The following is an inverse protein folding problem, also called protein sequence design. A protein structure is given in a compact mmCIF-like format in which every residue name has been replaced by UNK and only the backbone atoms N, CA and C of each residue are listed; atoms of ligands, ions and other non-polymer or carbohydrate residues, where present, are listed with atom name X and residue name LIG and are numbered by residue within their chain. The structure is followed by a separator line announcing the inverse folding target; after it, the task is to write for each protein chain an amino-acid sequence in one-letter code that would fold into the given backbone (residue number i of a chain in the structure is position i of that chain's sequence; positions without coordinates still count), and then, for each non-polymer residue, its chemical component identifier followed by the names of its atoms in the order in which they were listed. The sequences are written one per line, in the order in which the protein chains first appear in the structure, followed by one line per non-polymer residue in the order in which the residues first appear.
data_IF_760724995367
#
_entry.id   IF_760724995367
#
_cell.length_a   1.000
_cell.length_b   1.000
_cell.length_c   1.000
_cell.angle_alpha   90.00
_cell.angle_beta   90.00
_cell.angle_gamma   90.00
#
_symmetry.space_group_name_H-M   'P 1'
#
loop_
_entity.id
_entity.type
_entity.pdbx_description
1 polymer ?
#
# COMPACT_ATOMS: atom_id res chain seq x y z
N UNK A 1 4.07 22.98 -5.45
CA UNK A 1 3.02 21.96 -5.70
C UNK A 1 2.13 22.79 -6.59
N UNK A 2 1.18 23.66 -5.76
CA UNK A 2 0.46 24.77 -6.64
C UNK A 2 0.66 25.03 -7.81
N UNK A 3 1.77 25.38 -8.28
CA UNK A 3 1.90 25.94 -9.57
C UNK A 3 1.39 24.49 -11.10
N UNK A 4 1.34 23.51 -10.78
CA UNK A 4 0.86 22.11 -11.85
C UNK A 4 -0.44 21.96 -11.69
N UNK A 5 -1.27 22.44 -10.78
CA UNK A 5 -2.88 22.66 -10.60
C UNK A 5 -3.83 23.49 -10.84
N UNK A 6 -4.88 22.66 -11.19
CA UNK A 6 -6.07 23.92 -11.64
C UNK A 6 -6.58 24.50 -10.48
N UNK A 7 -7.05 25.93 -10.16
CA UNK A 7 -7.17 27.06 -9.40
C UNK A 7 -8.47 26.23 -8.88
N UNK A 8 -9.36 25.35 -9.00
CA UNK A 8 -10.11 25.12 -8.24
C UNK A 8 -9.68 23.96 -7.44
N UNK A 9 -8.71 23.33 -7.76
CA UNK A 9 -7.71 22.28 -6.86
C UNK A 9 -7.38 22.62 -5.67
N UNK A 10 -6.26 23.74 -5.99
CA UNK A 10 -5.97 24.95 -5.19
C UNK A 10 -6.88 25.23 -3.90
N UNK A 11 -8.04 26.14 -4.67
CA UNK A 11 -9.45 26.68 -3.84
C UNK A 11 -9.92 25.31 -3.10
N UNK A 12 -9.88 24.59 -3.38
CA UNK A 12 -10.47 23.05 -2.54
C UNK A 12 -9.56 22.70 -1.33
N UNK A 13 -8.23 22.64 -1.98
CA UNK A 13 -7.10 22.40 -0.91
C UNK A 13 -6.91 23.14 -0.02
N UNK A 14 -6.86 24.79 -0.47
CA UNK A 14 -7.16 26.16 0.57
C UNK A 14 -8.31 25.54 1.83
N UNK A 15 -9.27 25.55 1.25
CA UNK A 15 -10.47 25.85 2.23
C UNK A 15 -11.24 24.40 2.88
N UNK A 16 -10.55 23.17 2.20
CA UNK A 16 -11.16 21.49 2.78
C UNK A 16 -10.15 21.33 3.54
N UNK A 17 -8.45 21.55 2.96
CA UNK A 17 -7.43 20.85 3.77
C UNK A 17 -7.55 21.32 5.47
N UNK A 18 -7.72 22.13 5.78
CA UNK A 18 -7.69 22.17 7.18
C UNK A 18 -8.70 21.42 8.44
N UNK A 19 -10.07 21.36 7.20
CA UNK A 19 -10.92 20.55 8.15
C UNK A 19 -10.62 18.99 7.97
N UNK A 20 -9.82 18.74 7.46
CA UNK A 20 -9.13 17.16 7.56
C UNK A 20 -8.18 17.25 8.63
N UNK A 21 -6.91 18.01 8.20
CA UNK A 21 -5.85 18.56 9.09
C UNK A 21 -6.07 19.34 9.95
N UNK A 22 -6.72 19.32 11.04
CA UNK A 22 -6.93 20.01 11.96
C UNK A 22 -6.15 19.85 13.10
N UNK A 23 -6.51 20.49 14.56
CA UNK A 23 -5.17 20.86 15.31
C UNK A 23 -5.41 19.24 16.43
N UNK A 24 -6.16 18.72 16.33
CA UNK A 24 -6.76 17.09 16.97
C UNK A 24 -5.69 16.07 16.19
N UNK A 25 -5.88 16.17 14.92
CA UNK A 25 -5.06 15.36 14.10
C UNK A 25 -3.56 15.69 14.32
N UNK A 26 -3.11 16.57 14.18
CA UNK A 26 -1.65 16.94 14.58
C UNK A 26 -1.19 16.29 15.95
N UNK A 27 -2.07 16.82 16.79
CA UNK A 27 -2.24 16.14 18.32
C UNK A 27 -2.13 14.54 18.22
N UNK A 28 -2.63 14.09 17.89
CA UNK A 28 -2.56 12.77 17.39
C UNK A 28 -1.27 12.36 16.96
N UNK A 29 -1.05 12.79 15.66
CA UNK A 29 0.51 12.82 15.37
C UNK A 29 1.70 12.82 15.76
N UNK A 30 1.36 14.07 16.74
CA UNK A 30 2.66 14.12 17.64
C UNK A 30 2.72 12.87 18.99
N UNK A 31 1.21 12.64 19.37
CA UNK A 31 1.40 11.29 20.23
C UNK A 31 2.16 10.01 19.47
N UNK A 32 1.60 9.98 18.42
CA UNK A 32 1.79 8.58 17.92
C UNK A 32 4.05 8.95 17.61
N UNK A 33 4.44 9.75 17.60
CA UNK A 33 5.79 10.14 17.31
C UNK A 33 6.38 10.15 18.65
N UNK A 34 5.96 10.43 19.58
CA UNK A 34 6.29 10.28 21.10
C UNK A 34 6.67 8.27 21.51
N UNK A 35 4.95 7.99 21.03
CA UNK A 35 5.35 6.84 21.40
C UNK A 35 6.43 6.26 20.39
N UNK A 36 6.59 6.07 19.14
CA UNK A 36 7.88 5.80 18.84
C UNK A 36 9.03 6.10 19.18
N UNK A 37 9.19 7.37 19.49
CA UNK A 37 10.50 7.86 20.05
C UNK A 37 10.68 6.58 21.71
N UNK A 38 9.60 6.98 22.50
CA UNK A 38 9.65 6.45 23.90
C UNK A 38 9.93 4.75 23.40
N UNK A 39 9.94 4.18 22.73
CA UNK A 39 10.36 2.86 21.82
C UNK A 39 8.89 2.21 22.74
N UNK A 40 7.45 2.85 22.63
CA UNK A 40 6.83 1.95 23.04
C UNK A 40 5.89 1.25 21.91
N UNK A 41 6.07 1.63 20.80
CA UNK A 41 5.66 0.77 19.52
C UNK A 41 6.86 -0.38 19.04
N UNK A 42 8.24 -0.11 19.53
CA UNK A 42 8.89 -1.27 19.43
C UNK A 42 8.82 -2.29 19.87
N UNK A 43 8.60 -1.79 21.30
CA UNK A 43 8.24 -2.85 22.33
C UNK A 43 7.21 -3.48 22.28
N UNK A 44 5.93 -2.83 21.73
CA UNK A 44 5.02 -3.86 21.06
C UNK A 44 5.01 -4.63 19.70
N UNK A 45 5.79 -4.07 19.07
CA UNK A 45 5.62 -5.03 17.99
C UNK A 45 6.87 -5.74 18.00
N UNK A 46 7.87 -6.15 18.83
CA UNK A 46 8.54 -7.03 19.00
C UNK A 46 7.89 -8.12 20.17
N UNK A 47 7.07 -7.65 20.88
CA UNK A 47 6.47 -8.80 21.72
C UNK A 47 5.14 -9.68 20.39
N UNK A 48 4.85 -8.71 19.83
CA UNK A 48 3.77 -9.03 18.84
C UNK A 48 4.45 -9.90 17.87
N UNK A 49 5.77 -9.89 17.13
CA UNK A 49 6.21 -10.92 16.87
C UNK A 49 6.75 -11.94 17.24
N UNK A 50 6.89 -11.59 18.28
CA UNK A 50 7.31 -12.98 19.43
C UNK A 50 6.08 -14.14 19.33
N UNK A 51 4.88 -13.42 19.64
CA UNK A 51 3.68 -14.07 19.72
C UNK A 51 3.32 -14.74 18.52
N UNK A 52 3.75 -14.70 17.17
CA UNK A 52 3.35 -15.28 15.98
C UNK A 52 2.25 -13.86 15.25
N UNK A 53 2.27 -13.09 15.62
CA UNK A 53 1.83 -11.95 14.79
C UNK A 53 0.39 -11.85 14.77
N UNK A 54 -0.49 -12.87 15.47
CA UNK A 54 -1.84 -12.85 15.24
C UNK A 54 -2.72 -11.66 14.83
N UNK A 55 -2.33 -10.52 16.07
CA UNK A 55 -3.61 -9.28 15.44
C UNK A 55 -2.68 -8.70 14.55
N UNK A 56 -1.64 -8.81 13.76
CA UNK A 56 -0.84 -8.20 12.57
C UNK A 56 -2.03 -8.65 11.41
N UNK A 57 -1.86 -10.05 11.84
CA UNK A 57 -2.48 -11.15 10.46
C UNK A 57 -3.91 -10.89 10.25
N UNK A 58 -4.70 -10.81 11.27
CA UNK A 58 -5.69 -9.77 11.34
C UNK A 58 -6.29 -8.49 10.71
N UNK A 59 -5.55 -7.40 11.28
CA UNK A 59 -5.00 -6.57 10.70
C UNK A 59 -5.15 -6.43 8.69
N UNK A 60 -4.30 -7.02 8.62
CA UNK A 60 -3.87 -7.44 7.06
C UNK A 60 -4.95 -8.25 6.48
N UNK A 61 -5.65 -9.07 6.83
CA UNK A 61 -6.53 -9.30 6.30
C UNK A 61 -8.00 -8.90 6.29
N UNK A 62 -8.24 -7.67 6.94
CA UNK A 62 -9.58 -6.70 7.15
C UNK A 62 -9.42 -5.53 6.04
N UNK A 63 -7.71 -5.23 6.15
CA UNK A 63 -7.44 -4.43 5.09
C UNK A 63 -7.54 -4.84 3.24
N UNK A 64 -7.48 -6.19 3.16
CA UNK A 64 -7.89 -7.33 1.98
C UNK A 64 -9.38 -7.45 1.95
N UNK A 65 -9.55 -7.30 2.49
CA UNK A 65 -11.58 -7.70 2.30
C UNK A 65 -12.22 -6.34 1.91
N UNK A 66 -11.62 -5.00 2.58
CA UNK A 66 -12.07 -3.41 2.62
C UNK A 66 -13.01 -3.13 0.91
N UNK A 67 -13.70 -2.86 0.64
CA UNK A 67 -14.10 -2.56 -0.75
C UNK A 67 -13.58 -1.81 -1.76
N UNK A 68 -13.07 -1.02 -1.45
CA UNK A 68 -12.32 -0.09 -2.17
C UNK A 68 -11.18 -1.02 -2.79
N UNK A 69 -10.51 -2.26 -2.05
CA UNK A 69 -9.51 -2.64 -3.04
C UNK A 69 -9.72 -3.65 -3.81
N UNK A 70 -11.95 -4.07 -3.43
CA UNK A 70 -12.54 -5.18 -4.67
C UNK A 70 -11.95 -4.52 -6.05
N UNK A 71 -12.74 -2.79 -5.83
CA UNK A 71 -12.72 -2.13 -7.11
C UNK A 71 -11.51 -2.14 -8.03
N UNK A 72 -10.20 -2.27 -7.48
CA UNK A 72 -8.93 -1.62 -7.81
C UNK A 72 -8.16 -2.80 -8.92
N UNK A 73 -8.75 -4.15 -8.39
CA UNK A 73 -8.48 -5.86 -9.29
C UNK A 73 -9.25 -5.38 -10.31
N UNK A 74 -10.16 -5.63 -9.94
CA UNK A 74 -11.36 -5.09 -11.40
C UNK A 74 -10.63 -3.83 -12.42
N UNK A 75 -10.57 -2.85 -12.26
CA UNK A 75 -9.51 -1.62 -13.00
C UNK A 75 -8.16 -2.60 -13.49
N UNK A 76 -7.22 -2.99 -12.85
CA UNK A 76 -6.41 -3.23 -13.22
C UNK A 76 -6.55 -4.89 -14.23
N UNK A 77 -7.36 -5.50 -14.27
CA UNK A 77 -8.14 -6.36 -15.18
C UNK A 77 -8.29 -5.82 -16.38
N UNK A 78 -8.95 -4.57 -16.71
CA UNK A 78 -9.64 -3.49 -17.35
C UNK A 78 -8.50 -3.05 -18.26
N UNK A 79 -7.30 -2.38 -17.60
CA UNK A 79 -6.52 -1.93 -18.33
C UNK A 79 -4.77 -2.90 -19.04
N UNK A 80 -5.23 -3.74 -19.05
CA UNK A 80 -4.39 -4.85 -20.30
C UNK A 80 -2.99 -4.20 -20.38
N UNK A 81 -2.25 -4.03 -19.22
CA UNK A 81 -0.99 -3.52 -19.25
C UNK A 81 0.08 -4.81 -18.60
N UNK A 82 -0.31 -6.24 -19.02
CA UNK A 82 1.12 -6.78 -18.64
C UNK A 82 2.47 -6.64 -19.56
N UNK A 83 3.03 -5.90 -19.17
CA UNK A 83 4.20 -5.35 -19.99
C UNK A 83 5.05 -6.60 -20.14
N UNK A 84 5.75 -7.11 -21.00
CA UNK A 84 6.22 -8.04 -21.42
C UNK A 84 7.64 -8.13 -20.48
N UNK A 85 8.18 -9.34 -20.06
CA UNK A 85 8.92 -9.98 -19.48
C UNK A 85 9.28 -11.41 -20.84
N UNK A 86 10.38 -10.57 -21.72
CA UNK A 86 11.52 -11.35 -22.40
C UNK A 86 11.38 -12.77 -22.72
N UNK A 87 11.28 -13.47 -24.16
CA UNK A 87 11.37 -14.69 -24.46
C UNK A 87 12.95 -15.22 -24.36
N UNK A 88 13.60 -16.11 -24.10
CA UNK A 88 14.89 -16.67 -24.33
C UNK A 88 14.68 -17.80 -24.92
N UNK A 89 15.04 -17.67 -26.24
CA UNK A 89 14.66 -18.68 -27.55
C UNK A 89 15.53 -20.24 -26.85
N UNK A 90 14.82 -21.53 -27.26
CA UNK A 90 15.45 -22.29 -27.49
C UNK A 90 15.31 -23.38 -28.72
N UNK A 91 15.61 -22.76 -29.88
CA UNK A 91 15.59 -23.96 -30.81
C UNK A 91 16.91 -24.75 -31.52
N UNK A 92 16.68 -25.80 -30.74
CA UNK A 92 17.42 -27.32 -30.88
C UNK A 92 16.53 -28.25 -31.06
N UNK A 93 16.06 -28.79 -31.65
CA UNK A 93 16.76 -29.38 -33.28
C UNK A 93 16.99 -31.03 -33.25
N UNK A 94 16.46 -31.86 -33.41
CA UNK A 94 16.23 -33.30 -33.81
C UNK A 94 16.18 -34.33 -32.65
N UNK A 95 15.99 -35.61 -33.43
CA UNK A 95 16.51 -36.89 -33.45
C UNK A 95 16.03 -37.92 -32.43
N UNK A 96 15.05 -38.29 -31.91
CA UNK A 96 15.08 -39.96 -32.59
C UNK A 96 15.53 -41.19 -31.48
N UNK A 97 14.53 -41.64 -31.59
CA UNK A 97 14.79 -43.31 -31.29
C UNK A 97 14.95 -44.28 -30.05
N UNK A 98 14.17 -45.12 -29.87
CA UNK A 98 14.21 -46.33 -28.89
C UNK A 98 14.84 -45.91 -27.57
N UNK A 99 14.75 -46.82 -26.63
CA UNK A 99 13.62 -47.51 -26.31
C UNK A 99 13.32 -48.44 -25.24
#
# INVERSE_FOLDING_TARGET
MHKYVSETAQYGDLTRGPRVINAETRQRMREVLAEIQDGRFAREWVAEYAAGNPHYKALKAARSRAPHRKSRRRAACADGLVAGAQGHGQGRGRHADQK
#
